data_IF_158260963988
#
_entry.id   IF_158260963988
#
_cell.length_a   1.000
_cell.length_b   1.000
_cell.length_c   1.000
_cell.angle_alpha   90.00
_cell.angle_beta   90.00
_cell.angle_gamma   90.00
#
_symmetry.space_group_name_H-M   'P 1'
#
loop_
_entity.id
_entity.type
_entity.pdbx_description
1 polymer ?
#
# COMPACT_ATOMS: atom_id res chain seq x y z
N UNK A 1 -59.00 -9.14 -56.23
CA UNK A 1 -58.27 -8.94 -55.17
C UNK A 1 -57.90 -7.41 -54.84
N UNK A 2 -58.16 -6.21 -53.85
CA UNK A 2 -58.38 -4.95 -53.93
C UNK A 2 -56.83 -4.62 -53.94
N UNK A 3 -56.25 -3.27 -55.06
CA UNK A 3 -55.14 -2.99 -54.84
C UNK A 3 -54.62 -2.66 -54.01
N UNK A 4 -55.12 -1.84 -53.03
CA UNK A 4 -54.79 -1.22 -51.75
C UNK A 4 -54.16 -2.74 -50.97
N UNK A 5 -55.14 -4.03 -50.69
CA UNK A 5 -54.62 -4.66 -50.15
C UNK A 5 -53.41 -5.25 -50.64
N UNK A 6 -53.41 -5.63 -51.51
CA UNK A 6 -51.75 -5.94 -51.99
C UNK A 6 -50.70 -5.17 -52.00
N UNK A 7 -50.84 -3.84 -51.90
CA UNK A 7 -49.85 -2.73 -51.89
C UNK A 7 -49.78 -2.87 -49.69
N UNK A 8 -50.83 -2.81 -49.38
CA UNK A 8 -50.25 -3.56 -47.75
C UNK A 8 -49.51 -4.68 -47.79
N UNK A 9 -49.87 -5.67 -48.75
CA UNK A 9 -48.89 -6.79 -48.35
C UNK A 9 -47.21 -6.79 -48.47
N UNK A 10 -47.40 -5.79 -49.83
CA UNK A 10 -45.82 -5.77 -50.01
C UNK A 10 -45.14 -4.93 -49.02
N UNK A 11 -45.91 -3.84 -48.69
CA UNK A 11 -45.25 -2.87 -47.47
C UNK A 11 -45.25 -3.15 -46.16
N UNK A 12 -45.82 -4.44 -45.66
CA UNK A 12 -45.54 -5.91 -44.47
C UNK A 12 -44.29 -6.36 -45.10
N UNK A 13 -44.40 -6.90 -45.96
CA UNK A 13 -43.17 -7.59 -46.38
C UNK A 13 -41.76 -6.66 -46.65
N UNK A 14 -41.81 -5.98 -47.17
CA UNK A 14 -40.76 -4.33 -47.23
C UNK A 14 -39.92 -4.07 -46.15
N UNK A 15 -41.26 -3.80 -44.66
CA UNK A 15 -41.05 -3.40 -43.35
C UNK A 15 -40.26 -4.52 -43.11
N UNK A 16 -41.09 -5.13 -43.11
CA UNK A 16 -40.46 -7.28 -42.38
C UNK A 16 -39.28 -7.41 -42.27
N UNK A 17 -38.83 -6.82 -43.91
CA UNK A 17 -37.27 -7.18 -44.45
C UNK A 17 -36.25 -6.25 -44.03
N UNK A 18 -36.59 -5.18 -44.03
CA UNK A 18 -36.16 -4.29 -43.77
C UNK A 18 -35.58 -4.42 -41.94
N UNK A 19 -36.42 -4.15 -41.35
CA UNK A 19 -36.77 -5.06 -40.29
C UNK A 19 -35.70 -5.74 -39.84
N UNK A 20 -36.21 -6.99 -40.34
CA UNK A 20 -35.42 -8.20 -40.21
C UNK A 20 -33.37 -8.10 -40.54
N UNK A 21 -33.20 -7.29 -41.53
CA UNK A 21 -32.45 -6.86 -42.24
C UNK A 21 -31.51 -6.10 -41.20
N UNK A 22 -31.87 -5.19 -40.59
CA UNK A 22 -31.54 -4.47 -39.22
C UNK A 22 -31.02 -4.97 -38.34
N UNK A 23 -32.20 -6.10 -37.75
CA UNK A 23 -31.97 -6.85 -36.51
C UNK A 23 -30.69 -7.63 -37.04
N UNK A 24 -30.24 -7.90 -37.88
CA UNK A 24 -28.89 -9.00 -38.25
C UNK A 24 -27.73 -8.11 -38.21
N UNK A 25 -27.98 -6.75 -38.78
CA UNK A 25 -26.86 -6.07 -39.01
C UNK A 25 -26.23 -5.51 -37.41
N UNK A 26 -27.06 -5.77 -36.52
CA UNK A 26 -25.78 -4.91 -34.87
C UNK A 26 -25.42 -6.01 -34.26
N UNK A 27 -25.35 -7.08 -34.30
CA UNK A 27 -24.76 -8.18 -33.77
C UNK A 27 -23.40 -8.42 -33.97
N UNK A 28 -23.03 -8.74 -34.84
CA UNK A 28 -21.74 -8.95 -35.22
C UNK A 28 -20.69 -7.72 -35.22
N UNK A 29 -21.01 -6.79 -35.98
CA UNK A 29 -19.93 -5.82 -35.53
C UNK A 29 -19.91 -4.61 -34.44
N UNK A 30 -20.74 -5.25 -33.58
CA UNK A 30 -20.71 -4.18 -32.19
C UNK A 30 -20.01 -4.94 -30.99
N UNK A 31 -19.83 -6.40 -30.93
CA UNK A 31 -19.34 -7.34 -30.16
C UNK A 31 -17.82 -7.09 -30.13
N UNK A 32 -17.33 -7.28 -31.10
CA UNK A 32 -16.11 -7.35 -31.60
C UNK A 32 -15.47 -5.73 -30.97
N UNK A 33 -15.44 -4.72 -31.56
CA UNK A 33 -15.31 -2.86 -31.87
C UNK A 33 -15.98 -3.36 -29.58
N UNK A 34 -17.01 -3.55 -29.13
CA UNK A 34 -16.88 -3.72 -27.79
C UNK A 34 -15.99 -3.95 -26.64
N UNK A 35 -15.22 -5.22 -27.29
CA UNK A 35 -14.13 -6.05 -26.41
C UNK A 35 -13.37 -5.01 -26.52
N UNK A 36 -12.64 -4.00 -27.68
CA UNK A 36 -11.25 -3.99 -27.67
C UNK A 36 -11.78 -2.00 -27.17
N UNK A 37 -12.53 -1.75 -26.37
CA UNK A 37 -13.02 -0.73 -25.54
C UNK A 37 -13.19 -1.07 -23.98
N UNK A 38 -13.34 -1.89 -23.83
CA UNK A 38 -13.60 -2.23 -22.20
C UNK A 38 -12.25 -2.72 -21.82
N UNK A 39 -11.54 -1.56 -21.33
CA UNK A 39 -10.72 -1.65 -20.12
C UNK A 39 -10.94 -2.25 -19.09
N UNK A 40 -12.32 -1.83 -18.62
CA UNK A 40 -12.90 -1.63 -17.21
C UNK A 40 -13.11 -3.28 -16.69
N UNK A 41 -12.52 -3.39 -15.41
CA UNK A 41 -13.58 -4.76 -14.74
C UNK A 41 -14.36 -4.24 -13.89
N UNK A 42 -15.24 -4.27 -14.09
CA UNK A 42 -16.81 -4.03 -13.03
C UNK A 42 -17.08 -4.28 -11.88
N UNK A 43 -16.62 -5.52 -11.78
CA UNK A 43 -16.19 -6.29 -10.52
C UNK A 43 -14.99 -6.72 -9.81
N UNK A 44 -14.27 -6.07 -9.29
CA UNK A 44 -12.88 -6.50 -8.75
C UNK A 44 -12.50 -7.74 -8.10
N UNK A 45 -14.08 -8.04 -7.20
CA UNK A 45 -14.34 -9.33 -6.88
C UNK A 45 -14.06 -10.77 -7.65
N UNK A 46 -14.20 -10.12 -9.22
CA UNK A 46 -13.61 -11.68 -9.61
C UNK A 46 -11.99 -11.32 -10.13
N UNK A 47 -11.09 -10.81 -9.76
CA UNK A 47 -10.03 -10.15 -10.00
C UNK A 47 -9.11 -11.07 -8.70
N UNK A 48 -8.26 -12.25 -9.17
CA UNK A 48 -7.98 -12.69 -7.95
C UNK A 48 -6.20 -12.43 -7.93
N UNK A 49 -5.52 -12.50 -9.48
CA UNK A 49 -3.94 -12.23 -9.67
C UNK A 49 -3.85 -10.84 -10.85
N UNK A 50 -3.00 -10.23 -10.54
CA UNK A 50 -2.85 -9.17 -11.28
C UNK A 50 -1.50 -9.15 -11.54
N UNK A 51 -1.07 -9.36 -12.99
CA UNK A 51 0.00 -8.93 -13.37
C UNK A 51 0.53 -8.63 -14.42
N UNK A 52 1.66 -7.35 -14.15
CA UNK A 52 2.36 -5.84 -14.28
C UNK A 52 3.60 -6.23 -14.99
N UNK A 53 3.94 -6.32 -16.31
CA UNK A 53 5.35 -6.27 -16.92
C UNK A 53 5.18 -5.17 -17.64
N UNK A 54 6.65 -4.45 -17.40
CA UNK A 54 7.32 -3.55 -18.45
C UNK A 54 8.10 -4.17 -19.16
N UNK A 55 8.84 -3.05 -20.10
CA UNK A 55 9.78 -3.72 -21.36
C UNK A 55 11.07 -3.66 -20.66
N UNK A 56 11.30 -3.09 -19.61
CA UNK A 56 12.77 -3.21 -18.76
C UNK A 56 13.07 -4.61 -18.03
N UNK A 57 12.25 -5.54 -17.97
CA UNK A 57 12.20 -6.54 -17.44
C UNK A 57 11.57 -6.77 -16.06
N UNK A 58 10.99 -5.92 -15.74
CA UNK A 58 10.34 -5.62 -14.23
C UNK A 58 8.82 -6.48 -14.73
N UNK A 59 8.94 -7.37 -13.57
CA UNK A 59 7.82 -8.05 -13.27
C UNK A 59 7.47 -7.91 -11.74
N UNK A 60 5.80 -7.82 -11.96
CA UNK A 60 5.07 -7.75 -10.46
C UNK A 60 3.68 -8.65 -10.39
N UNK A 61 3.95 -9.90 -9.64
CA UNK A 61 2.49 -10.39 -9.27
C UNK A 61 1.61 -9.85 -8.01
N UNK A 62 0.56 -9.61 -8.28
CA UNK A 62 0.04 -9.20 -7.12
C UNK A 62 -1.26 -10.40 -6.91
N UNK A 63 -1.06 -11.13 -5.82
CA UNK A 63 -2.36 -12.66 -5.84
C UNK A 63 -3.66 -12.10 -4.86
N UNK A 64 -4.40 -11.85 -4.58
CA UNK A 64 -5.32 -11.32 -3.56
C UNK A 64 -5.45 -12.81 -2.63
N UNK A 65 -5.26 -12.58 -1.58
CA UNK A 65 -5.45 -13.42 0.00
C UNK A 65 -6.84 -12.83 0.62
N UNK A 66 -7.02 -13.83 2.11
CA UNK A 66 -8.20 -13.06 3.04
C UNK A 66 -7.39 -11.60 3.78
N UNK A 67 -8.35 -10.33 3.17
CA UNK A 67 -7.98 -9.11 3.79
C UNK A 67 -6.85 -8.76 3.07
N UNK A 68 -6.11 -9.15 2.27
CA UNK A 68 -4.80 -8.44 1.71
C UNK A 68 -4.50 -8.93 0.04
N UNK A 69 -3.34 -8.23 -0.45
CA UNK A 69 -2.64 -8.51 -2.06
C UNK A 69 -1.46 -8.92 -1.66
N UNK A 70 -1.07 -10.21 -1.77
CA UNK A 70 0.25 -10.69 -1.74
C UNK A 70 1.50 -10.40 -3.08
N UNK A 71 2.51 -9.79 -2.75
CA UNK A 71 3.29 -9.06 -3.76
C UNK A 71 4.50 -10.29 -4.17
N UNK A 72 3.93 -10.93 -5.36
CA UNK A 72 5.59 -11.47 -5.85
C UNK A 72 5.37 -13.02 -5.13
N UNK A 73 4.41 -13.26 -4.03
CA UNK A 73 4.25 -14.72 -3.98
C UNK A 73 4.99 -14.26 -2.57
N UNK A 74 4.95 -13.65 -2.06
CA UNK A 74 6.29 -13.55 -0.94
C UNK A 74 5.64 -12.62 -0.24
N UNK A 75 5.21 -11.16 -0.22
CA UNK A 75 5.10 -9.93 0.54
C UNK A 75 3.69 -9.41 0.49
N UNK A 76 3.56 -9.28 1.67
CA UNK A 76 2.00 -8.36 1.79
C UNK A 76 2.33 -7.03 0.97
N UNK A 77 1.25 -6.63 0.39
CA UNK A 77 1.20 -5.55 -0.67
C UNK A 77 0.45 -4.23 0.29
N UNK A 78 1.28 -3.14 0.65
CA UNK A 78 1.18 -1.83 0.52
C UNK A 78 -0.24 -1.21 0.11
N UNK A 79 -1.56 -1.29 0.90
CA UNK A 79 -2.81 -1.08 0.71
C UNK A 79 -2.76 0.65 0.21
N UNK A 80 -2.11 1.75 0.69
CA UNK A 80 -1.95 2.59 -0.31
C UNK A 80 -1.73 2.79 -1.73
N UNK A 81 -1.25 1.86 -2.07
CA UNK A 81 -0.55 1.94 -3.72
C UNK A 81 -1.60 0.31 -4.45
N UNK A 82 -2.26 -0.55 -3.67
CA UNK A 82 -3.24 -1.32 -4.35
C UNK A 82 -4.23 -0.40 -4.48
N UNK A 83 -4.94 0.21 -3.60
CA UNK A 83 -6.09 1.36 -3.91
C UNK A 83 -6.00 1.74 -5.13
N UNK A 84 -4.99 2.53 -5.55
CA UNK A 84 -5.32 3.11 -7.08
C UNK A 84 -4.86 2.63 -7.65
N UNK A 85 -4.42 1.13 -7.79
CA UNK A 85 -4.36 0.41 -8.97
C UNK A 85 -5.66 -0.61 -9.26
N UNK A 86 -6.31 -0.53 -7.94
CA UNK A 86 -7.56 -1.05 -7.84
C UNK A 86 -8.73 -0.57 -8.62
N UNK A 87 -8.78 0.89 -8.24
CA UNK A 87 -9.50 1.99 -8.78
C UNK A 87 -9.27 2.45 -10.39
N UNK A 88 -7.99 2.35 -11.21
CA UNK A 88 -7.53 2.27 -12.58
C UNK A 88 -8.26 0.73 -13.08
N UNK A 89 -7.92 -0.33 -12.39
CA UNK A 89 -8.45 -1.18 -12.81
C UNK A 89 -10.28 -1.28 -13.17
N UNK A 90 -11.06 -0.78 -12.14
CA UNK A 90 -12.24 -0.80 -12.26
C UNK A 90 -12.78 0.71 -12.74
N UNK A 91 -12.55 1.57 -12.58
CA UNK A 91 -13.18 2.86 -13.36
C UNK A 91 -12.11 3.96 -14.44
N UNK A 92 -11.27 2.95 -15.11
CA UNK A 92 -10.81 3.21 -16.66
C UNK A 92 -11.54 3.88 -17.60
N UNK A 93 -11.83 4.70 -18.31
CA UNK A 93 -12.80 5.14 -19.43
C UNK A 93 -12.12 5.66 -20.96
N UNK A 94 -12.63 5.27 -21.95
CA UNK A 94 -12.33 6.21 -23.01
C UNK A 94 -12.58 7.28 -23.15
N UNK A 95 -11.52 8.43 -23.34
CA UNK A 95 -11.85 9.68 -23.74
C UNK A 95 -12.27 9.98 -25.02
N UNK A 96 -11.16 9.18 -25.88
CA UNK A 96 -11.39 9.30 -27.35
C UNK A 96 -10.72 8.36 -27.95
N UNK A 97 -11.00 8.23 -29.35
CA UNK A 97 -10.34 7.60 -30.20
C UNK A 97 -9.25 8.38 -31.17
N UNK A 98 -7.78 8.06 -30.51
CA UNK A 98 -6.99 9.02 -31.29
C UNK A 98 -7.13 9.12 -33.19
N UNK A 99 -6.30 10.56 -33.86
CA UNK A 99 -6.74 10.80 -35.01
C UNK A 99 -5.69 9.71 -35.97
N UNK A 100 -6.43 8.85 -36.58
CA UNK A 100 -5.63 7.13 -37.56
C UNK A 100 -3.89 8.26 -38.33
N UNK A 101 -3.95 9.42 -38.77
CA UNK A 101 -2.19 9.02 -38.35
C UNK A 101 -1.63 9.26 -37.65
N UNK A 102 -2.27 9.29 -36.16
CA UNK A 102 -1.31 9.06 -35.22
C UNK A 102 -1.07 7.69 -34.52
N UNK A 103 -2.21 6.61 -35.23
CA UNK A 103 -2.16 5.61 -34.75
C UNK A 103 -0.79 4.53 -34.79
N UNK A 104 -0.11 4.96 -35.65
CA UNK A 104 1.39 3.90 -36.05
C UNK A 104 2.29 4.24 -34.89
N UNK A 105 2.60 5.56 -34.99
CA UNK A 105 3.25 5.98 -33.65
C UNK A 105 2.71 5.79 -31.91
N UNK A 106 1.77 5.67 -32.27
CA UNK A 106 0.99 5.14 -30.70
C UNK A 106 1.39 3.75 -30.61
N UNK A 107 0.85 3.15 -31.26
CA UNK A 107 1.29 1.68 -31.43
C UNK A 107 2.85 1.32 -31.32
N UNK A 108 3.77 2.08 -32.12
CA UNK A 108 4.67 1.38 -31.94
C UNK A 108 5.63 1.89 -30.64
N UNK A 109 4.94 3.34 -29.91
CA UNK A 109 5.48 3.68 -28.35
C UNK A 109 4.74 2.55 -27.36
N UNK A 110 3.57 1.69 -27.37
CA UNK A 110 2.67 1.05 -26.79
C UNK A 110 3.84 -0.10 -26.54
N UNK A 111 4.32 -0.52 -28.25
CA UNK A 111 5.12 -1.58 -28.21
C UNK A 111 6.53 -1.63 -27.80
N UNK A 112 7.39 -0.30 -27.07
CA UNK A 112 8.60 -0.07 -27.08
C UNK A 112 8.55 0.03 -25.17
N UNK A 113 7.51 1.36 -24.99
CA UNK A 113 7.32 1.41 -23.37
C UNK A 113 6.44 1.10 -22.77
N UNK A 114 5.20 0.43 -23.40
CA UNK A 114 4.08 0.15 -22.79
C UNK A 114 4.38 -1.14 -21.64
N UNK A 115 3.11 -0.86 -20.87
CA UNK A 115 3.13 -1.72 -19.24
C UNK A 115 2.44 -2.75 -20.08
N UNK A 116 2.43 -4.22 -19.71
CA UNK A 116 1.24 -4.83 -20.19
C UNK A 116 0.64 -5.36 -18.85
N UNK A 117 -0.92 -5.56 -18.52
CA UNK A 117 -1.01 -5.28 -17.58
C UNK A 117 -2.53 -7.07 -17.64
N UNK A 118 -2.33 -8.13 -17.36
CA UNK A 118 -3.06 -9.14 -17.30
C UNK A 118 -3.89 -9.38 -16.45
N UNK A 119 -5.08 -9.03 -16.46
CA UNK A 119 -5.78 -10.12 -15.00
C UNK A 119 -6.28 -11.54 -15.12
N UNK A 120 -6.72 -12.04 -13.81
CA UNK A 120 -6.79 -13.50 -14.20
C UNK A 120 -8.01 -13.57 -12.64
N UNK A 121 -8.94 -14.29 -13.08
CA UNK A 121 -9.91 -15.00 -12.07
C UNK A 121 -9.04 -15.94 -10.95
N UNK A 122 -10.27 -16.75 -10.18
CA UNK A 122 -9.51 -17.29 -9.57
C UNK A 122 -9.15 -18.76 -10.06
N UNK A 123 -9.43 -18.98 -10.68
CA UNK A 123 -9.08 -20.18 -11.87
C UNK A 123 -8.09 -19.83 -12.17
N UNK A 124 -7.54 -18.95 -12.35
CA UNK A 124 -6.43 -18.86 -13.24
C UNK A 124 -6.41 -18.33 -14.79
N UNK A 125 -7.57 -18.36 -15.11
CA UNK A 125 -8.19 -17.86 -16.39
C UNK A 125 -7.76 -16.32 -16.61
N UNK A 126 -7.55 -16.07 -17.89
CA UNK A 126 -7.71 -14.29 -17.86
C UNK A 126 -8.84 -13.80 -18.73
N UNK A 127 -8.79 -12.72 -17.43
CA UNK A 127 -10.07 -11.96 -17.57
C UNK A 127 -9.92 -10.87 -18.59
N UNK A 128 -8.56 -10.38 -18.48
CA UNK A 128 -8.37 -9.20 -19.54
C UNK A 128 -6.66 -9.31 -19.74
N UNK A 129 -6.17 -8.81 -20.81
CA UNK A 129 -4.95 -8.29 -21.06
C UNK A 129 -5.20 -7.22 -22.02
N UNK A 130 -4.07 -5.87 -21.60
CA UNK A 130 -4.17 -4.58 -22.26
C UNK A 130 -2.47 -4.01 -21.80
N UNK A 131 -1.81 -3.11 -22.84
CA UNK A 131 -0.68 -2.65 -22.29
C UNK A 131 -1.52 -1.28 -22.11
N UNK A 132 -0.58 -0.41 -21.53
CA UNK A 132 -0.57 1.12 -20.92
C UNK A 132 0.25 2.00 -21.26
N UNK A 133 0.41 2.71 -21.90
CA UNK A 133 1.51 3.72 -22.20
C UNK A 133 2.11 4.80 -21.68
N UNK A 134 2.19 5.99 -22.04
CA UNK A 134 2.53 7.21 -22.04
C UNK A 134 1.16 8.06 -21.88
N UNK A 135 1.45 9.60 -21.63
CA UNK A 135 0.42 10.57 -21.28
C UNK A 135 0.69 11.30 -22.67
N UNK A 136 -0.82 11.41 -23.17
CA UNK A 136 -0.97 12.36 -24.03
C UNK A 136 -0.49 13.48 -23.32
N UNK A 137 0.08 14.45 -24.92
CA UNK A 137 0.36 15.55 -24.54
C UNK A 137 -0.07 17.03 -23.46
N UNK A 138 -1.05 16.91 -23.54
CA UNK A 138 -2.29 17.75 -23.00
C UNK A 138 -2.08 16.98 -21.36
N UNK A 139 -1.31 15.77 -20.68
CA UNK A 139 -1.75 15.28 -19.65
C UNK A 139 -2.81 14.84 -19.42
N UNK A 140 -3.82 15.14 -19.54
CA UNK A 140 -5.59 14.30 -19.45
C UNK A 140 -5.77 13.20 -19.74
N UNK A 141 -5.00 12.41 -20.31
CA UNK A 141 -5.16 10.53 -21.00
C UNK A 141 -4.10 10.37 -20.74
N UNK A 142 -4.06 9.08 -21.42
CA UNK A 142 -2.84 7.37 -21.28
C UNK A 142 -3.21 6.86 -22.37
N UNK A 143 -2.51 6.44 -22.96
CA UNK A 143 -2.81 5.72 -24.03
C UNK A 143 -2.86 4.35 -23.86
N UNK A 144 -3.78 3.65 -24.36
CA UNK A 144 -3.73 2.15 -23.58
C UNK A 144 -4.63 1.35 -25.13
N UNK A 145 -4.04 0.25 -25.29
CA UNK A 145 -4.53 -0.74 -26.27
C UNK A 145 -5.18 -2.14 -25.60
N UNK A 146 -5.63 -2.81 -26.27
CA UNK A 146 -6.03 -4.10 -25.60
C UNK A 146 -5.03 -5.55 -26.24
N UNK A 147 -4.93 -6.16 -25.51
CA UNK A 147 -3.82 -7.16 -26.57
C UNK A 147 -4.59 -7.90 -27.37
N UNK A 148 -3.96 -7.93 -28.63
CA UNK A 148 -4.19 -8.36 -30.06
C UNK A 148 -4.92 -7.60 -30.73
N UNK A 149 -5.16 -6.58 -29.87
CA UNK A 149 -6.04 -5.45 -31.14
C UNK A 149 -5.07 -4.34 -31.91
N UNK A 150 -5.12 -3.82 -32.46
CA UNK A 150 -4.77 -2.85 -33.49
C UNK A 150 -5.29 -1.80 -32.90
N UNK A 151 -6.47 -1.19 -32.32
CA UNK A 151 -7.17 0.01 -32.19
C UNK A 151 -6.55 0.83 -30.93
N UNK A 152 -5.55 1.53 -30.76
CA UNK A 152 -5.62 2.01 -29.54
C UNK A 152 -6.43 3.32 -29.04
N UNK A 153 -6.81 3.12 -27.80
CA UNK A 153 -7.33 4.66 -27.21
C UNK A 153 -6.52 5.55 -26.33
N UNK A 154 -7.53 6.80 -26.14
CA UNK A 154 -7.22 7.68 -24.73
C UNK A 154 -7.93 7.20 -23.54
N UNK A 155 -7.33 6.94 -22.98
CA UNK A 155 -8.08 6.42 -21.29
C UNK A 155 -7.88 7.39 -20.36
N UNK A 156 -8.97 7.46 -19.45
CA UNK A 156 -8.80 8.41 -18.02
C UNK A 156 -9.58 7.78 -17.15
N UNK A 157 -9.25 8.15 -15.96
CA UNK A 157 -10.11 7.94 -15.10
C UNK A 157 -10.95 9.46 -14.65
N UNK A 158 -12.66 8.98 -14.37
CA UNK A 158 -13.26 10.04 -14.26
C UNK A 158 -12.80 10.92 -12.68
N UNK A 159 -12.83 11.98 -12.77
CA UNK A 159 -12.63 13.18 -12.06
C UNK A 159 -11.14 12.89 -11.23
N UNK A 160 -10.22 12.35 -12.04
CA UNK A 160 -8.73 12.49 -11.86
C UNK A 160 -8.07 12.71 -12.88
N UNK A 161 -7.32 13.72 -13.35
CA UNK A 161 -6.30 13.93 -14.41
C UNK A 161 -4.86 13.74 -14.14
N UNK A 162 -4.06 13.14 -15.26
CA UNK A 162 -3.02 12.63 -14.88
C UNK A 162 -2.92 11.41 -16.04
N UNK A 163 -1.67 10.77 -16.04
CA UNK A 163 -1.14 9.59 -17.24
C UNK A 163 -1.31 7.72 -15.66
N UNK A 164 -1.82 7.51 -15.92
CA UNK A 164 -2.64 6.19 -15.20
C UNK A 164 -1.50 5.58 -15.33
N UNK A 165 0.23 5.17 -15.81
CA UNK A 165 0.81 4.70 -16.17
C UNK A 165 2.14 4.40 -14.67
N UNK A 166 1.98 5.94 -14.19
CA UNK A 166 2.36 6.06 -12.56
C UNK A 166 1.54 4.95 -11.70
N UNK A 167 0.31 4.62 -11.26
CA UNK A 167 -0.30 3.58 -10.85
C UNK A 167 0.18 2.17 -11.20
N UNK A 168 1.28 2.24 -12.09
CA UNK A 168 1.88 0.35 -12.43
C UNK A 168 3.14 0.08 -12.57
N UNK A 169 3.77 1.83 -12.78
CA UNK A 169 5.04 2.07 -12.44
C UNK A 169 5.72 1.98 -10.90
N UNK A 170 5.80 0.74 -10.58
CA UNK A 170 5.86 0.38 -9.16
C UNK A 170 7.74 -0.96 -9.01
N UNK A 171 8.25 -0.78 -8.32
CA UNK A 171 9.12 -1.25 -8.32
C UNK A 171 9.80 -1.65 -7.06
N UNK A 172 9.90 -3.07 -7.08
CA UNK A 172 10.51 -3.80 -5.76
C UNK A 172 9.70 -3.31 -4.30
N UNK A 173 10.39 -2.60 -3.66
CA UNK A 173 10.32 -2.08 -2.11
C UNK A 173 8.97 -1.68 -2.26
N UNK A 174 9.08 -0.34 -3.59
CA UNK A 174 7.86 -0.16 -3.17
C UNK A 174 6.18 -0.75 -3.42
N UNK A 175 6.23 -1.76 -3.68
CA UNK A 175 4.74 -2.67 -3.59
C UNK A 175 4.72 -3.49 -2.24
N UNK A 176 5.59 -3.00 -1.57
CA UNK A 176 5.61 -3.94 -0.42
C UNK A 176 4.96 -3.54 0.72
N UNK A 177 4.16 -3.55 1.63
CA UNK A 177 3.83 -2.97 2.97
C UNK A 177 4.84 -3.00 3.76
N UNK A 178 5.28 -1.80 4.62
CA UNK A 178 6.10 -1.36 5.23
C UNK A 178 5.37 -0.88 6.86
N UNK A 179 4.50 -1.28 7.38
CA UNK A 179 3.75 -1.24 8.76
C UNK A 179 4.97 -2.14 9.81
N UNK A 180 5.13 -1.16 10.64
CA UNK A 180 5.74 -2.00 11.65
C UNK A 180 5.01 -2.70 12.80
N UNK A 181 3.88 -1.73 12.92
CA UNK A 181 3.25 -2.51 13.84
C UNK A 181 1.64 -2.18 13.19
N UNK A 182 0.59 -3.06 13.37
CA UNK A 182 -1.33 -2.95 13.00
C UNK A 182 -1.39 -3.86 13.45
N UNK A 183 -1.91 -3.85 14.90
CA UNK A 183 -2.85 -4.39 15.55
C UNK A 183 -3.75 -3.84 16.86
N UNK A 184 -5.16 -4.35 16.44
CA UNK A 184 -5.87 -3.52 17.61
C UNK A 184 -5.71 -4.21 18.72
N UNK A 185 -6.15 -3.31 20.25
CA UNK A 185 -6.14 -3.77 21.48
C UNK A 185 -6.54 -4.74 21.91
N UNK A 186 -7.65 -5.11 21.44
CA UNK A 186 -8.14 -6.27 21.81
C UNK A 186 -7.67 -7.48 21.56
N UNK A 187 -6.27 -7.90 20.51
CA UNK A 187 -5.99 -8.63 20.09
C UNK A 187 -4.77 -8.61 20.37
N UNK A 188 -3.81 -7.42 21.40
CA UNK A 188 -2.43 -7.56 21.77
C UNK A 188 -2.84 -8.67 23.06
N UNK A 189 -1.63 -9.67 22.83
CA UNK A 189 -1.36 -10.21 24.38
C UNK A 189 -0.52 -9.84 25.35
N UNK A 190 0.60 -8.81 24.63
CA UNK A 190 1.52 -8.23 25.51
C UNK A 190 2.65 -7.27 24.12
N UNK A 191 3.33 -6.17 25.36
CA UNK A 191 3.65 -5.42 24.72
C UNK A 191 5.16 -4.85 25.59
N UNK A 192 6.74 -5.75 25.37
CA UNK A 192 7.50 -5.39 25.85
C UNK A 192 8.28 -3.91 25.12
N UNK A 193 8.86 -3.03 26.11
CA UNK A 193 9.70 -2.26 25.62
C UNK A 193 10.62 -2.05 26.43
N UNK A 194 12.31 -2.41 25.50
CA UNK A 194 13.61 -2.60 25.97
C UNK A 194 13.85 -1.20 26.12
N UNK A 195 14.70 -0.58 27.09
CA UNK A 195 15.44 0.55 26.61
C UNK A 195 16.79 0.02 26.91
N UNK A 196 17.46 -0.61 26.55
CA UNK A 196 19.17 -1.11 26.95
C UNK A 196 19.90 -0.04 28.11
N UNK A 197 20.06 1.04 27.49
CA UNK A 197 21.00 2.34 28.02
C UNK A 197 20.04 2.94 29.19
N UNK A 198 18.54 2.80 29.68
CA UNK A 198 17.87 2.98 30.81
C UNK A 198 16.85 1.91 31.13
N UNK A 199 17.64 1.10 31.51
CA UNK A 199 16.82 -0.28 31.69
C UNK A 199 15.56 -0.17 32.79
N UNK A 200 15.70 0.85 33.73
CA UNK A 200 14.72 1.46 35.03
C UNK A 200 13.27 1.88 34.17
N UNK A 201 13.68 2.11 33.03
CA UNK A 201 12.39 2.48 32.18
C UNK A 201 11.99 1.44 30.88
N UNK A 202 12.63 0.17 31.13
CA UNK A 202 12.19 -0.81 30.47
C UNK A 202 11.05 -1.71 31.17
N UNK A 203 9.77 -1.89 30.82
CA UNK A 203 8.96 -3.11 30.93
C UNK A 203 7.52 -3.82 29.95
N UNK A 204 7.26 -4.61 30.89
CA UNK A 204 6.23 -5.50 30.23
C UNK A 204 4.96 -5.48 30.10
N UNK A 205 4.03 -4.76 29.72
CA UNK A 205 2.75 -5.23 29.56
C UNK A 205 1.68 -6.22 29.27
N UNK A 206 1.30 -7.30 29.69
CA UNK A 206 0.65 -8.00 29.71
C UNK A 206 -0.94 -7.71 30.07
N UNK A 207 -1.60 -8.73 28.68
CA UNK A 207 -3.22 -8.64 29.23
C UNK A 207 -3.81 -10.00 29.71
N UNK A 208 -3.91 -10.01 30.75
CA UNK A 208 -4.20 -11.05 31.81
C UNK A 208 -5.91 -11.15 32.19
N UNK A 209 -6.62 -12.67 32.66
CA UNK A 209 -7.49 -12.49 33.04
C UNK A 209 -8.40 -11.74 34.07
N UNK A 210 -7.32 -11.07 34.84
CA UNK A 210 -7.61 -9.96 36.06
C UNK A 210 -7.66 -8.62 35.62
N UNK A 211 -7.21 -8.02 34.36
CA UNK A 211 -7.07 -6.95 33.58
C UNK A 211 -5.51 -6.99 33.45
N UNK A 212 -4.95 -5.68 32.92
CA UNK A 212 -3.91 -5.41 32.72
C UNK A 212 -2.53 -5.65 33.63
N UNK A 213 -1.43 -6.22 33.26
CA UNK A 213 -0.08 -6.21 34.01
C UNK A 213 0.68 -5.69 34.31
N UNK A 214 1.43 -4.79 34.78
CA UNK A 214 2.74 -4.22 34.52
C UNK A 214 3.95 -4.66 35.11
N UNK A 215 5.07 -4.80 34.63
CA UNK A 215 6.43 -5.64 35.66
C UNK A 215 7.16 -4.84 34.74
N UNK A 216 8.53 -4.42 35.60
CA UNK A 216 9.66 -3.81 34.90
C UNK A 216 10.30 -5.16 34.22
N UNK A 217 10.89 -4.95 33.18
CA UNK A 217 11.78 -5.79 31.74
C UNK A 217 13.18 -6.19 32.64
N UNK A 218 13.85 -5.97 33.19
CA UNK A 218 14.83 -6.32 34.05
C UNK A 218 14.65 -6.61 35.30
N UNK A 219 15.13 -7.85 36.07
CA UNK A 219 14.97 -8.49 37.49
C UNK A 219 16.00 -7.48 38.25
N UNK A 220 16.51 -6.33 37.58
CA UNK A 220 17.39 -5.75 38.87
C UNK A 220 16.62 -4.39 39.04
N UNK A 221 15.51 -3.91 38.08
CA UNK A 221 14.83 -3.12 38.19
C UNK A 221 13.69 -3.35 38.87
N UNK A 222 13.39 -2.64 40.66
CA UNK A 222 12.93 -3.00 41.39
C UNK A 222 11.39 -2.28 40.99
N UNK A 223 10.40 -3.09 41.46
CA UNK A 223 8.62 -3.12 40.99
C UNK A 223 8.44 -1.45 41.86
N UNK A 224 7.47 -1.29 41.37
CA UNK A 224 6.65 0.39 41.52
C UNK A 224 5.56 -0.30 42.34
N UNK A 225 5.29 0.30 43.85
CA UNK A 225 4.46 -0.08 44.32
C UNK A 225 3.78 0.90 44.48
N UNK A 226 3.31 1.68 43.77
CA UNK A 226 2.33 2.81 43.78
C UNK A 226 0.93 2.44 42.85
N UNK A 227 0.12 2.96 42.98
CA UNK A 227 -1.40 2.74 42.06
C UNK A 227 -1.30 2.54 41.00
N UNK A 228 -1.53 1.79 40.02
CA UNK A 228 -2.03 1.42 38.71
C UNK A 228 -2.59 2.78 37.94
N UNK A 229 -2.48 3.55 36.75
CA UNK A 229 -3.31 4.58 36.56
C UNK A 229 -4.61 3.99 35.93
N UNK A 230 -5.57 4.55 36.16
CA UNK A 230 -6.52 3.84 35.09
C UNK A 230 -7.16 4.04 33.44
N UNK A 231 -6.94 3.23 32.78
CA UNK A 231 -6.68 4.12 30.99
C UNK A 231 -5.47 4.03 30.52
N UNK A 232 -4.17 3.84 31.99
CA UNK A 232 -3.29 3.98 31.05
C UNK A 232 -2.26 2.57 30.34
N UNK A 233 -2.84 1.64 30.27
CA UNK A 233 -2.61 0.05 29.41
C UNK A 233 -3.37 0.90 28.02
N UNK A 234 -5.04 0.90 28.23
CA UNK A 234 -5.49 1.11 26.67
C UNK A 234 -5.00 2.34 26.13
N UNK A 235 -5.07 3.09 26.83
CA UNK A 235 -4.02 4.36 26.30
C UNK A 235 -2.26 4.21 25.45
N UNK A 236 -1.96 3.48 26.26
CA UNK A 236 -0.70 2.71 25.26
C UNK A 236 -0.41 2.15 24.15
N UNK A 237 -1.86 1.12 24.31
CA UNK A 237 -1.79 0.35 23.60
C UNK A 237 -2.89 0.39 21.91
N UNK A 238 -3.41 1.26 22.08
CA UNK A 238 -4.26 1.75 20.59
C UNK A 238 -3.06 2.78 19.97
N UNK A 239 -1.96 2.70 20.51
CA UNK A 239 -0.47 3.41 19.18
C UNK A 239 -0.14 2.42 18.90
N UNK A 240 -0.30 1.14 19.07
CA UNK A 240 0.38 0.15 17.95
C UNK A 240 -0.90 -0.43 17.06
N UNK A 241 -2.11 0.27 16.69
CA UNK A 241 -3.11 -0.14 15.47
C UNK A 241 -2.02 0.55 14.01
N UNK A 242 -1.48 1.63 14.46
CA UNK A 242 -1.00 1.67 12.67
C UNK A 242 0.58 2.51 13.10
N UNK A 243 1.33 1.77 12.54
CA UNK A 243 2.38 2.57 12.73
C UNK A 243 3.39 2.06 11.88
N UNK A 244 3.67 3.02 10.68
CA UNK A 244 4.24 2.55 9.65
C UNK A 244 5.95 3.15 9.40
N UNK A 245 6.42 2.72 8.46
CA UNK A 245 8.11 3.32 7.97
C UNK A 245 7.64 4.01 7.00
N UNK A 246 8.97 5.03 6.82
CA UNK A 246 8.68 5.93 5.68
C UNK A 246 9.11 5.00 4.23
N UNK A 247 10.44 3.89 4.95
CA UNK A 247 11.17 3.70 3.26
C UNK A 247 11.30 2.32 3.94
N UNK A 248 11.58 1.08 2.94
CA UNK A 248 12.99 0.19 3.10
C UNK A 248 14.40 0.51 2.77
N UNK A 249 15.33 0.33 3.43
CA UNK A 249 16.68 0.67 3.40
C UNK A 249 17.75 -0.90 3.31
N UNK A 250 16.98 -2.04 2.98
CA UNK A 250 17.48 -3.14 3.05
C UNK A 250 19.00 -3.18 2.04
N UNK A 251 19.11 -2.50 1.00
CA UNK A 251 20.28 -2.29 0.21
C UNK A 251 21.49 -0.70 0.87
N UNK A 252 20.90 -0.59 2.15
CA UNK A 252 21.85 0.42 2.79
C UNK A 252 23.23 -0.01 3.18
N UNK A 253 24.29 0.32 2.71
CA UNK A 253 25.78 -0.14 3.13
C UNK A 253 25.66 -0.30 4.14
N UNK A 254 25.39 0.42 5.56
CA UNK A 254 25.86 0.77 7.13
C UNK A 254 24.85 -0.41 7.55
N UNK A 255 23.89 -1.07 6.99
CA UNK A 255 23.15 -2.16 7.91
C UNK A 255 23.77 -2.67 8.53
N UNK A 256 24.27 -3.69 8.56
CA UNK A 256 25.23 -4.91 9.21
C UNK A 256 26.00 -4.24 10.19
N UNK A 257 26.39 -3.01 10.35
CA UNK A 257 27.22 -1.94 11.01
C UNK A 257 26.51 -1.72 12.10
N UNK A 258 25.36 -0.85 11.60
CA UNK A 258 23.96 -0.20 12.50
C UNK A 258 23.38 -1.57 13.36
N UNK A 259 22.90 -2.84 12.48
CA UNK A 259 22.59 -3.72 13.50
C UNK A 259 22.80 -4.07 14.51
N UNK A 260 24.84 -4.19 14.60
CA UNK A 260 25.27 -4.58 15.45
C UNK A 260 25.30 -3.61 16.78
N UNK A 261 24.83 -2.23 16.43
CA UNK A 261 24.88 -1.30 17.63
C UNK A 261 24.13 -1.48 18.31
N UNK A 262 24.17 -0.81 20.04
CA UNK A 262 23.62 -0.96 20.97
C UNK A 262 21.97 -0.15 20.09
N UNK A 263 20.85 -0.88 20.31
CA UNK A 263 19.75 -0.08 19.99
C UNK A 263 19.21 1.25 20.66
N UNK A 264 18.46 1.67 20.31
CA UNK A 264 17.92 2.87 21.55
C UNK A 264 16.85 2.64 22.21
N UNK A 265 16.00 1.33 21.28
CA UNK A 265 14.79 0.97 22.32
C UNK A 265 15.10 -0.26 21.37
N UNK A 266 13.94 -1.49 21.83
CA UNK A 266 13.38 -3.22 21.00
C UNK A 266 12.45 -2.84 21.73
N UNK A 267 11.46 -3.01 21.11
CA UNK A 267 9.51 -3.25 21.03
C UNK A 267 9.24 -4.45 20.39
N UNK A 268 8.51 -5.48 21.21
CA UNK A 268 8.17 -7.11 20.89
C UNK A 268 6.61 -6.54 21.65
N UNK A 269 6.25 -6.60 20.47
CA UNK A 269 4.66 -7.48 20.44
C UNK A 269 4.31 -8.68 19.99
N UNK A 270 3.54 -9.14 20.76
CA UNK A 270 2.76 -10.75 20.96
C UNK A 270 1.69 -10.43 20.81
N UNK A 271 1.02 -11.07 19.81
CA UNK A 271 -0.51 -11.17 20.07
C UNK A 271 -0.58 -12.20 20.47
N UNK A 272 -2.62 -12.40 20.63
CA UNK A 272 -3.33 -13.52 21.08
C UNK A 272 -3.56 -15.08 20.32
N UNK A 273 -2.99 -14.42 19.18
CA UNK A 273 -2.48 -16.38 18.25
C UNK A 273 -0.96 -16.47 18.45
N UNK A 274 -0.35 -15.49 19.23
CA UNK A 274 1.11 -16.14 19.36
C UNK A 274 2.13 -15.53 18.35
N UNK A 275 1.49 -14.40 17.29
CA UNK A 275 2.36 -14.15 16.48
C UNK A 275 3.28 -12.92 16.94
N UNK A 276 4.47 -12.58 16.93
CA UNK A 276 5.08 -12.01 17.29
C UNK A 276 6.07 -11.26 16.55
N UNK A 277 5.90 -9.77 16.60
CA UNK A 277 6.63 -8.81 16.04
C UNK A 277 7.86 -7.93 16.76
N UNK A 278 9.19 -7.71 16.40
CA UNK A 278 9.96 -7.19 16.76
C UNK A 278 10.58 -6.08 15.75
N UNK A 279 10.43 -4.94 16.84
CA UNK A 279 11.61 -3.59 16.20
C UNK A 279 12.69 -3.45 17.02
N UNK A 280 13.79 -3.25 16.22
CA UNK A 280 14.75 -2.41 17.17
C UNK A 280 15.26 -0.82 16.66
N UNK A 281 14.81 0.03 17.01
CA UNK A 281 15.44 0.91 16.63
C UNK A 281 16.86 1.96 16.96
N UNK A 282 17.22 2.28 15.86
CA UNK A 282 18.75 2.93 15.64
C UNK A 282 18.86 4.18 15.80
N UNK A 283 19.04 5.25 16.15
CA UNK A 283 18.62 7.02 16.17
C UNK A 283 19.28 7.17 14.77
N UNK A 284 19.01 8.13 14.02
CA UNK A 284 20.24 8.90 13.06
C UNK A 284 20.19 10.09 13.73
N UNK A 285 21.73 10.38 13.93
CA UNK A 285 22.06 11.54 14.59
C UNK A 285 22.35 12.28 13.56
N UNK A 286 22.21 13.41 13.58
CA UNK A 286 22.47 14.72 12.42
C UNK A 286 23.74 15.60 12.96
N UNK A 287 25.00 15.00 12.65
CA UNK A 287 26.34 16.04 12.97
C UNK A 287 26.11 16.81 15.01
N UNK A 288 26.99 16.37 15.58
CA UNK A 288 27.28 17.20 16.83
C UNK A 288 27.72 18.63 16.37
N UNK A 289 26.46 19.45 16.52
CA UNK A 289 26.43 20.97 16.60
C UNK A 289 27.22 21.02 17.92
N UNK A 290 28.68 21.79 17.52
CA UNK A 290 29.30 22.55 19.35
C UNK A 290 29.27 23.72 18.85
N UNK A 291 28.36 24.03 19.62
CA UNK A 291 27.82 25.47 19.88
C UNK A 291 28.43 26.09 21.40
N UNK A 292 28.59 27.19 21.28
CA UNK A 292 29.28 28.04 22.83
C UNK A 292 27.98 28.09 23.19
N UNK A 293 27.68 27.39 25.00
CA UNK A 293 26.48 27.71 25.15
C UNK A 293 26.80 29.51 26.15
N UNK A 294 25.85 30.26 25.89
CA UNK A 294 25.48 31.72 26.05
C UNK A 294 25.60 31.71 27.34
N UNK A 295 25.47 31.17 28.54
CA UNK A 295 25.62 31.24 30.16
C UNK A 295 27.50 31.38 30.70
N UNK A 296 27.97 29.88 30.27
CA UNK A 296 29.26 30.13 30.81
C UNK A 296 30.49 30.26 29.63
N UNK A 297 29.87 30.09 28.68
CA UNK A 297 31.02 30.66 27.32
C UNK A 297 32.05 29.17 26.85
N UNK A 298 31.50 27.93 27.58
CA UNK A 298 32.04 26.73 27.40
C UNK A 298 31.46 26.43 25.91
N UNK A 299 32.21 24.93 24.89
CA UNK A 299 31.61 24.37 23.82
C UNK A 299 31.02 23.39 24.49
N UNK A 300 29.71 23.30 23.81
CA UNK A 300 28.45 22.36 24.61
C UNK A 300 28.58 21.31 23.34
N UNK A 301 28.32 20.01 23.64
CA UNK A 301 27.84 19.44 22.69
C UNK A 301 26.63 19.41 22.44
N UNK A 302 25.59 19.92 22.04
CA UNK A 302 24.07 19.82 21.38
C UNK A 302 24.14 18.31 21.00
N UNK A 303 23.33 17.59 21.27
CA UNK A 303 22.32 16.74 20.82
C UNK A 303 21.90 17.06 19.80
N UNK A 304 22.05 16.81 18.58
CA UNK A 304 20.93 16.59 17.57
C UNK A 304 20.05 16.30 17.44
N UNK A 305 18.73 16.80 16.97
CA UNK A 305 17.35 16.26 17.40
C UNK A 305 17.40 15.13 16.47
N UNK A 306 16.52 14.10 16.77
CA UNK A 306 16.23 12.84 16.51
C UNK A 306 15.37 13.22 15.58
N UNK A 307 15.45 13.12 13.97
CA UNK A 307 14.09 13.03 13.31
C UNK A 307 13.68 11.74 13.00
N UNK A 308 14.93 10.60 12.60
CA UNK A 308 14.77 9.33 12.19
C UNK A 308 14.86 8.39 13.09
N UNK A 309 14.84 7.07 13.04
CA UNK A 309 15.19 6.14 12.96
C UNK A 309 15.85 5.09 12.06
N UNK A 310 16.75 4.45 11.83
CA UNK A 310 17.02 2.58 11.51
C UNK A 310 15.87 1.50 12.14
N UNK A 311 15.27 1.23 11.92
CA UNK A 311 14.61 0.46 12.45
C UNK A 311 14.32 -1.06 11.62
N UNK A 312 14.49 -2.07 12.56
CA UNK A 312 15.26 -3.66 12.02
C UNK A 312 13.70 -4.14 12.59
N UNK A 313 13.04 -4.93 11.50
CA UNK A 313 11.84 -5.52 12.03
C UNK A 313 12.37 -6.71 11.57
N UNK A 314 11.91 -7.48 12.70
CA UNK A 314 12.13 -8.96 13.06
C UNK A 314 13.52 -9.60 12.67
N UNK A 315 14.68 -8.91 12.18
CA UNK A 315 15.89 -9.27 11.74
C UNK A 315 15.94 -9.54 10.77
N UNK A 316 14.49 -9.14 9.51
CA UNK A 316 14.88 -9.22 8.44
C UNK A 316 14.34 -8.21 7.57
N UNK A 317 13.62 -7.48 7.82
CA UNK A 317 13.70 -5.80 7.46
C UNK A 317 14.50 -4.81 7.47
N UNK A 318 14.99 -3.69 7.16
CA UNK A 318 15.47 -2.85 7.63
C UNK A 318 14.69 -1.08 7.11
N UNK A 319 14.60 -0.43 7.77
CA UNK A 319 13.48 0.53 7.37
C UNK A 319 13.78 1.81 7.64
N UNK A 320 13.51 2.65 7.53
CA UNK A 320 13.75 3.93 7.96
C UNK A 320 12.09 4.67 8.47
N UNK A 321 12.20 4.99 9.73
CA UNK A 321 11.22 5.32 10.11
C UNK A 321 10.95 6.56 10.92
N UNK A 322 10.06 7.84 11.05
CA UNK A 322 10.51 9.06 11.46
C UNK A 322 9.85 9.12 13.08
N UNK A 323 10.45 10.05 14.02
CA UNK A 323 10.54 10.09 15.65
C UNK A 323 9.29 10.38 15.73
N UNK A 324 8.61 11.24 15.04
CA UNK A 324 6.89 11.52 14.91
C UNK A 324 6.07 10.93 14.88
N UNK A 325 6.48 9.29 14.20
CA UNK A 325 5.51 8.54 14.48
C UNK A 325 5.62 7.62 15.34
N UNK A 326 6.79 7.37 15.85
CA UNK A 326 7.32 6.22 16.79
C UNK A 326 7.28 7.23 18.38
N UNK A 327 7.56 8.28 18.65
CA UNK A 327 7.90 8.71 19.90
C UNK A 327 6.53 8.75 20.93
N UNK A 328 5.23 8.52 20.21
CA UNK A 328 3.79 7.56 21.17
C UNK A 328 4.13 6.55 21.55
N UNK A 329 4.77 5.86 20.79
CA UNK A 329 5.58 4.83 21.96
C UNK A 329 6.60 4.56 22.83
N UNK A 330 7.43 5.66 22.72
CA UNK A 330 7.93 6.10 23.80
C UNK A 330 7.54 6.17 25.03
N UNK A 331 7.14 4.96 25.62
CA UNK A 331 6.53 5.53 27.48
C UNK A 331 7.89 4.36 28.02
N UNK A 332 8.13 4.96 29.49
CA UNK A 332 8.67 4.45 30.57
C UNK A 332 7.90 3.64 31.45
N UNK A 333 8.26 2.77 32.26
CA UNK A 333 8.10 2.08 33.10
C UNK A 333 7.06 2.79 33.50
N UNK A 334 7.64 3.94 34.41
CA UNK A 334 7.33 4.80 35.44
C UNK A 334 5.70 5.98 34.92
N UNK A 335 5.57 5.72 33.57
CA UNK A 335 4.35 6.23 32.88
C UNK A 335 2.92 5.57 33.61
N UNK A 336 2.92 4.35 33.36
CA UNK A 336 1.54 3.93 33.85
C UNK A 336 1.00 3.84 35.48
N UNK A 337 2.02 4.64 36.44
CA UNK A 337 1.90 4.79 37.72
C UNK A 337 1.24 6.16 38.10
N UNK A 338 0.57 6.43 38.83
CA UNK A 338 0.04 7.72 39.48
C UNK A 338 1.09 8.85 39.93
N UNK A 339 1.27 10.00 40.21
CA UNK A 339 2.08 10.56 40.06
C UNK A 339 2.40 10.72 42.03
N UNK A 340 4.23 10.50 42.42
CA UNK A 340 3.90 10.63 43.76
C UNK A 340 3.09 12.08 44.53
N UNK A 341 2.93 13.12 43.77
CA UNK A 341 2.43 14.39 44.13
C UNK A 341 0.66 14.51 44.57
N UNK A 342 0.08 12.93 44.05
CA UNK A 342 -1.32 13.67 43.97
C UNK A 342 -1.37 12.69 45.62
N UNK A 343 -0.54 11.64 45.67
CA UNK A 343 -0.75 10.55 47.02
C UNK A 343 -0.77 11.70 48.46
N UNK A 344 -0.79 12.76 48.55
CA UNK A 344 -0.82 13.60 49.71
C UNK A 344 -2.14 14.50 49.59
#
# INVERSE_FOLDING_TARGET
>A
MNRTLVLLIAFLLLGGGVFWYLSQGEDEKTTLAGADRDFAVKDIGQVYKIFIADRRGERTTLERRDGYWLYNGQYKARPSVMQPLLDAITRVQIKYQPPQAAMDKMVEALATEGIKVELYDKDGALIKAYYVGGSTSDERGTYMIMDGAEQPYVAHLPAWEGNLSVRLRRYGDEWRDKTLFSEEVDNIQSVSIEYPKQRNQSFILEDTPDGYEIRPFYDITPEIRRPFKEGSAEAFLVNFESVGAEAFRNNYDGRDSISQLVPFSIITLVNKQGDTTQVKLHPIVKGNVIAQDAKSGEYVLYSSEIERYFANLNGQDFLLAQHLVLEKLFWGYTSFFQDRNLLN
#
